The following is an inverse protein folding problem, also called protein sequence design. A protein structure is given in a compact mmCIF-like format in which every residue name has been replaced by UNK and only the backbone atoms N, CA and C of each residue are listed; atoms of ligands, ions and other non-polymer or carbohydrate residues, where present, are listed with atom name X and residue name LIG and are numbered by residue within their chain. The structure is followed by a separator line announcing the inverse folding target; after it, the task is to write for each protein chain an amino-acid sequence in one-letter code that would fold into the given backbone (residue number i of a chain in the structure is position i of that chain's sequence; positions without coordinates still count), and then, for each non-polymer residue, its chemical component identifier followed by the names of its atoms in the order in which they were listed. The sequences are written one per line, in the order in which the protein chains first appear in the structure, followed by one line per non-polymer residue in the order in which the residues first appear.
data_IF_500412644345
#
_entry.id   IF_500412644345
#
_cell.length_a   1.000
_cell.length_b   1.000
_cell.length_c   1.000
_cell.angle_alpha   90.00
_cell.angle_beta   90.00
_cell.angle_gamma   90.00
#
_symmetry.space_group_name_H-M   'P 1'
#
loop_
_entity.id
_entity.type
_entity.pdbx_description
1 polymer ?
#
# COMPACT_ATOMS: atom_id res chain seq x y z
N UNK A 1 -4.14 1.40 -33.03
CA UNK A 1 -4.24 2.61 -34.20
C UNK A 1 -3.25 1.93 -35.59
N UNK A 2 -3.74 1.46 -36.41
CA UNK A 2 -3.37 0.94 -38.07
C UNK A 2 -3.91 1.72 -38.98
N UNK A 3 -3.09 1.45 -40.01
CA UNK A 3 -3.63 1.88 -41.45
C UNK A 3 -5.39 1.61 -41.66
N UNK A 4 -5.71 1.26 -40.88
CA UNK A 4 -6.86 0.59 -40.96
C UNK A 4 -8.21 1.09 -39.51
N UNK A 5 -7.64 1.72 -39.09
CA UNK A 5 -8.41 2.67 -37.81
C UNK A 5 -7.95 2.52 -36.48
N UNK A 6 -9.22 2.72 -35.82
CA UNK A 6 -8.96 2.43 -34.01
C UNK A 6 -9.42 0.36 -34.23
N UNK A 7 -9.23 -0.05 -33.53
CA UNK A 7 -8.87 -1.71 -33.31
C UNK A 7 -9.59 -1.65 -31.81
N UNK A 8 -10.36 -2.92 -31.94
CA UNK A 8 -10.98 -3.66 -30.92
C UNK A 8 -10.08 -4.79 -30.27
N UNK A 9 -8.67 -5.06 -30.48
CA UNK A 9 -8.02 -6.23 -30.63
C UNK A 9 -7.32 -6.46 -29.35
N UNK A 10 -7.42 -7.00 -28.56
CA UNK A 10 -6.97 -7.31 -27.06
C UNK A 10 -5.92 -8.47 -27.16
N UNK A 11 -5.00 -8.43 -26.21
CA UNK A 11 -3.76 -9.05 -26.26
C UNK A 11 -3.04 -9.64 -25.46
N UNK A 12 -2.72 -10.67 -25.10
CA UNK A 12 -2.07 -11.45 -23.80
C UNK A 12 -0.54 -11.91 -24.35
N UNK A 13 0.09 -11.23 -23.64
CA UNK A 13 1.43 -11.61 -23.44
C UNK A 13 2.15 -12.18 -22.44
N UNK A 14 1.88 -13.50 -22.39
CA UNK A 14 2.67 -14.34 -21.54
C UNK A 14 3.61 -14.26 -20.97
N UNK A 15 4.20 -14.88 -19.51
CA UNK A 15 5.86 -14.95 -19.10
C UNK A 15 7.03 -14.98 -19.91
N UNK A 16 6.34 -16.56 -21.30
CA UNK A 16 7.17 -16.87 -21.75
C UNK A 16 7.59 -16.17 -23.06
N UNK A 17 6.88 -15.15 -23.21
CA UNK A 17 6.78 -14.53 -24.52
C UNK A 17 5.80 -14.76 -25.29
N UNK A 18 4.55 -15.88 -25.30
CA UNK A 18 4.12 -15.95 -26.27
C UNK A 18 2.60 -14.68 -26.05
N UNK A 19 2.26 -14.95 -27.24
CA UNK A 19 1.25 -13.95 -27.47
C UNK A 19 -0.01 -14.87 -27.73
N UNK A 20 -1.30 -14.36 -26.85
CA UNK A 20 -2.46 -15.11 -27.01
C UNK A 20 -3.61 -13.99 -27.02
N UNK A 21 -4.30 -14.13 -28.21
CA UNK A 21 -5.69 -13.02 -28.53
C UNK A 21 -6.70 -13.67 -27.19
N UNK A 22 -6.93 -12.21 -26.42
CA UNK A 22 -8.38 -12.54 -25.94
C UNK A 22 -9.53 -11.98 -26.72
N UNK A 23 -10.46 -12.04 -26.05
CA UNK A 23 -11.79 -11.40 -27.22
C UNK A 23 -11.93 -9.70 -27.41
N UNK A 24 -12.40 -9.66 -28.17
CA UNK A 24 -12.17 -7.98 -29.25
C UNK A 24 -12.68 -7.92 -27.85
N UNK A 25 -12.39 -5.82 -27.84
CA UNK A 25 -13.55 -5.28 -27.10
C UNK A 25 -15.05 -4.96 -27.61
N UNK A 26 -16.06 -4.69 -27.31
CA UNK A 26 -17.24 -4.05 -27.71
C UNK A 26 -17.36 -3.56 -28.98
N UNK A 27 -16.45 -2.39 -28.68
CA UNK A 27 -16.23 -0.97 -29.66
C UNK A 27 -14.95 -0.59 -29.90
N UNK A 28 -14.42 -0.42 -30.71
CA UNK A 28 -12.56 -0.06 -31.29
C UNK A 28 -13.14 0.88 -30.12
N UNK A 29 -11.45 1.39 -29.18
CA UNK A 29 -11.33 2.42 -28.63
C UNK A 29 -9.94 2.85 -28.65
N UNK A 30 -9.77 3.92 -28.54
CA UNK A 30 -8.76 4.43 -28.03
C UNK A 30 -8.53 5.93 -27.45
N UNK A 31 -6.98 5.88 -26.89
CA UNK A 31 -7.05 6.92 -25.89
C UNK A 31 -7.89 6.71 -24.62
N UNK A 32 -8.15 5.66 -24.62
CA UNK A 32 -8.52 4.88 -23.08
C UNK A 32 -7.73 4.73 -21.93
N UNK A 33 -8.28 5.15 -20.73
CA UNK A 33 -7.53 4.60 -19.43
C UNK A 33 -7.70 2.78 -19.15
N UNK A 34 -6.51 2.34 -18.91
CA UNK A 34 -6.87 1.04 -18.41
C UNK A 34 -6.16 0.80 -16.45
N UNK A 35 -7.22 0.01 -16.14
CA UNK A 35 -7.05 -0.49 -14.36
C UNK A 35 -6.57 -1.83 -14.52
N UNK A 36 -6.69 -2.67 -13.88
CA UNK A 36 -6.43 -4.18 -13.09
C UNK A 36 -6.62 -4.06 -11.60
N UNK A 37 -7.89 -5.29 -11.24
CA UNK A 37 -7.47 -5.37 -9.88
C UNK A 37 -7.74 -6.84 -9.54
N UNK A 38 -7.15 -7.83 -9.06
CA UNK A 38 -7.29 -9.04 -9.17
C UNK A 38 -7.19 -9.51 -10.58
N UNK A 39 -8.33 -10.65 -10.84
CA UNK A 39 -8.33 -11.08 -11.82
C UNK A 39 -9.18 -10.45 -13.20
N UNK A 40 -9.71 -9.11 -12.64
CA UNK A 40 -10.54 -7.92 -13.64
C UNK A 40 -9.91 -6.61 -14.01
N UNK A 41 -9.84 -6.68 -15.64
CA UNK A 41 -8.92 -5.66 -16.46
C UNK A 41 -10.35 -5.01 -16.80
N UNK A 42 -10.32 -3.50 -17.13
CA UNK A 42 -10.76 -2.29 -17.09
C UNK A 42 -10.41 -1.51 -17.85
N UNK A 43 -11.32 -0.78 -19.18
CA UNK A 43 -10.66 -0.36 -20.11
C UNK A 43 -12.02 1.14 -19.87
N UNK A 44 -11.29 2.31 -19.80
CA UNK A 44 -12.03 3.54 -19.26
C UNK A 44 -12.53 4.51 -20.22
N UNK A 45 -13.80 5.01 -20.88
CA UNK A 45 -13.57 6.42 -21.51
C UNK A 45 -12.51 6.31 -22.61
N UNK A 46 -12.18 7.42 -23.55
CA UNK A 46 -11.50 6.79 -24.85
C UNK A 46 -12.31 7.52 -25.36
N UNK A 47 -12.36 6.81 -26.86
CA UNK A 47 -12.79 7.75 -28.42
C UNK A 47 -12.63 6.20 -29.19
N UNK A 48 -14.06 6.14 -29.71
CA UNK A 48 -14.52 5.03 -30.99
C UNK A 48 -13.83 5.40 -32.35
N UNK A 49 -13.74 7.19 -32.62
CA UNK A 49 -13.37 7.19 -34.03
C UNK A 49 -12.71 8.34 -33.75
N UNK A 50 -11.88 9.28 -34.47
CA UNK A 50 -10.76 9.97 -35.21
C UNK A 50 -11.31 11.25 -34.81
N UNK A 51 -12.46 12.07 -35.25
CA UNK A 51 -12.98 12.93 -34.65
C UNK A 51 -14.48 12.52 -33.91
N UNK A 52 -14.45 12.30 -32.95
CA UNK A 52 -15.45 12.46 -32.25
C UNK A 52 -16.38 13.65 -31.51
N UNK A 53 -17.80 14.03 -31.70
CA UNK A 53 -18.59 15.13 -30.74
C UNK A 53 -18.25 15.13 -29.20
N UNK A 54 -17.58 13.98 -28.88
CA UNK A 54 -17.59 13.95 -27.26
C UNK A 54 -16.78 12.42 -27.39
N UNK A 55 -16.06 12.51 -25.64
CA UNK A 55 -15.45 11.40 -25.51
C UNK A 55 -16.33 10.45 -24.90
N UNK A 56 -15.93 9.12 -24.28
CA UNK A 56 -16.51 7.83 -24.03
C UNK A 56 -16.57 8.22 -22.25
N UNK A 57 -17.92 7.99 -21.97
CA UNK A 57 -17.89 7.42 -20.20
C UNK A 57 -18.41 6.38 -20.16
N UNK A 58 -18.08 5.12 -20.79
CA UNK A 58 -18.01 3.80 -20.91
C UNK A 58 -17.01 2.68 -19.88
N UNK A 59 -16.98 2.10 -19.02
CA UNK A 59 -16.73 1.33 -18.80
C UNK A 59 -16.49 -0.42 -19.28
N UNK A 60 -15.64 -0.77 -19.62
CA UNK A 60 -15.64 -2.77 -20.09
C UNK A 60 -15.24 -2.95 -18.92
N UNK A 61 -15.21 -4.26 -18.36
CA UNK A 61 -14.75 -5.11 -18.26
C UNK A 61 -14.11 -6.27 -18.34
N UNK A 62 -12.80 -7.21 -18.10
CA UNK A 62 -12.89 -8.87 -18.78
C UNK A 62 -12.47 -9.47 -17.52
N UNK A 63 -13.13 -10.63 -17.17
CA UNK A 63 -13.05 -11.01 -15.83
C UNK A 63 -12.03 -12.15 -16.70
N UNK A 64 -10.73 -12.27 -15.97
CA UNK A 64 -9.87 -12.91 -16.29
C UNK A 64 -9.65 -14.66 -16.24
N UNK A 65 -10.63 -14.56 -15.15
CA UNK A 65 -10.87 -15.81 -14.00
C UNK A 65 -11.03 -17.27 -15.19
N UNK A 66 -11.88 -17.19 -15.95
CA UNK A 66 -12.28 -18.28 -16.94
C UNK A 66 -11.08 -18.39 -18.14
N UNK A 67 -11.19 -19.72 -18.17
CA UNK A 67 -10.69 -19.92 -19.62
C UNK A 67 -11.08 -18.94 -21.17
N UNK A 68 -10.20 -18.86 -21.91
CA UNK A 68 -9.73 -17.54 -22.63
C UNK A 68 -10.82 -17.75 -23.54
N UNK A 69 -11.13 -19.20 -24.08
CA UNK A 69 -12.52 -18.99 -24.49
C UNK A 69 -14.16 -18.54 -23.86
N UNK A 70 -13.94 -18.83 -22.97
CA UNK A 70 -15.16 -18.73 -22.24
C UNK A 70 -15.04 -16.85 -21.31
N UNK A 71 -13.74 -16.19 -21.60
CA UNK A 71 -13.88 -14.48 -21.54
C UNK A 71 -14.38 -13.63 -21.94
N UNK A 72 -15.04 -12.66 -21.85
CA UNK A 72 -16.13 -11.87 -22.53
C UNK A 72 -16.24 -10.82 -21.83
N UNK A 73 -16.61 -9.28 -22.53
CA UNK A 73 -16.13 -8.02 -22.13
C UNK A 73 -17.56 -7.89 -21.48
N UNK A 74 -17.48 -7.08 -20.53
CA UNK A 74 -18.88 -6.54 -19.72
C UNK A 74 -19.27 -5.17 -19.85
N UNK A 75 -20.11 -5.04 -20.55
CA UNK A 75 -20.15 -3.13 -20.22
C UNK A 75 -20.70 -3.24 -18.99
N UNK A 76 -19.62 -2.08 -17.91
CA UNK A 76 -20.55 -1.58 -16.99
C UNK A 76 -21.13 -0.58 -17.22
N UNK A 77 -22.29 -0.04 -15.85
CA UNK A 77 -22.76 1.24 -15.95
C UNK A 77 -21.44 2.55 -16.23
N UNK A 78 -21.86 3.74 -16.96
CA UNK A 78 -20.99 4.34 -17.46
C UNK A 78 -20.78 5.19 -15.82
N UNK A 79 -19.41 5.95 -15.60
CA UNK A 79 -19.55 6.72 -14.80
C UNK A 79 -20.05 8.11 -15.08
N UNK A 80 -19.98 8.58 -13.98
CA UNK A 80 -20.96 10.12 -14.37
C UNK A 80 -20.13 10.94 -14.98
N UNK A 81 -20.83 11.81 -15.31
CA UNK A 81 -20.12 13.39 -15.76
C UNK A 81 -19.62 13.47 -17.14
N UNK A 82 -18.79 14.03 -17.80
CA UNK A 82 -18.51 14.03 -19.35
C UNK A 82 -17.95 12.64 -19.26
N UNK A 83 -17.62 12.44 -20.81
CA UNK A 83 -16.92 11.51 -21.34
C UNK A 83 -15.64 11.89 -21.50
N UNK A 84 -14.49 10.84 -21.53
CA UNK A 84 -12.93 11.60 -21.09
C UNK A 84 -12.01 11.07 -22.24
N UNK A 85 -11.17 11.30 -22.70
CA UNK A 85 -9.36 10.41 -23.40
C UNK A 85 -9.11 11.00 -22.18
N UNK A 86 -7.78 10.17 -22.29
CA UNK A 86 -6.33 9.83 -22.09
C UNK A 86 -6.73 10.48 -19.94
N UNK A 87 -7.66 9.85 -19.95
CA UNK A 87 -7.64 9.80 -17.82
C UNK A 87 -6.67 8.59 -17.18
N UNK A 88 -6.81 8.83 -16.15
CA UNK A 88 -5.91 8.11 -15.42
C UNK A 88 -6.66 7.29 -14.59
N UNK A 89 -6.54 5.31 -14.26
CA UNK A 89 -7.37 4.96 -13.73
C UNK A 89 -6.47 3.92 -13.02
N UNK A 90 -7.08 4.12 -11.97
CA UNK A 90 -6.35 2.99 -10.49
C UNK A 90 -7.43 2.52 -9.78
N UNK A 91 -7.20 1.33 -9.24
CA UNK A 91 -8.21 0.66 -8.68
C UNK A 91 -7.48 0.82 -7.25
N UNK A 92 -7.93 0.75 -5.99
CA UNK A 92 -7.22 1.41 -4.44
C UNK A 92 -8.57 0.48 -3.92
N UNK A 93 -8.27 -0.59 -3.19
CA UNK A 93 -9.53 -1.05 -2.61
C UNK A 93 -10.78 -2.01 -3.57
N UNK A 94 -11.81 -1.64 -3.10
CA UNK A 94 -13.19 -1.49 -4.10
C UNK A 94 -13.67 -0.05 -4.86
N UNK A 95 -12.55 0.62 -4.78
CA UNK A 95 -13.10 1.29 -5.83
C UNK A 95 -11.92 2.50 -7.11
N UNK A 96 -13.09 2.36 -7.90
CA UNK A 96 -11.81 2.55 -9.49
C UNK A 96 -12.00 4.14 -9.51
N UNK A 97 -11.03 4.70 -9.59
CA UNK A 97 -10.70 5.84 -9.31
C UNK A 97 -10.14 6.28 -10.92
N UNK A 98 -10.74 7.08 -11.41
CA UNK A 98 -10.84 8.15 -12.77
C UNK A 98 -10.38 9.40 -12.80
N UNK A 99 -9.19 10.17 -13.00
CA UNK A 99 -8.40 11.22 -12.66
C UNK A 99 -8.17 11.52 -13.96
N UNK A 100 -8.57 12.64 -13.69
CA UNK A 100 -8.26 14.02 -14.63
C UNK A 100 -8.51 13.70 -16.20
N UNK A 101 -7.77 13.41 -17.15
CA UNK A 101 -7.87 13.00 -18.18
C UNK A 101 -8.76 14.88 -19.24
N UNK A 102 -9.53 14.40 -20.36
CA UNK A 102 -9.81 15.76 -21.03
C UNK A 102 -11.02 14.92 -21.85
N UNK A 103 -11.82 16.18 -21.71
CA UNK A 103 -13.24 16.36 -22.40
C UNK A 103 -12.89 16.63 -23.66
N UNK A 104 -13.93 16.58 -24.71
CA UNK A 104 -13.89 16.66 -26.17
C UNK A 104 -15.08 17.12 -26.11
N UNK A 105 -15.20 18.28 -27.27
CA UNK A 105 -16.15 19.29 -27.34
C UNK A 105 -15.98 19.60 -28.90
N UNK A 106 -16.79 19.77 -30.12
CA UNK A 106 -16.70 20.13 -31.25
C UNK A 106 -17.47 21.20 -31.35
N UNK A 107 -16.87 22.38 -32.08
CA UNK A 107 -17.71 23.50 -32.60
C UNK A 107 -18.22 23.92 -33.45
N UNK A 108 -18.77 24.69 -34.02
CA UNK A 108 -19.79 25.09 -34.92
C UNK A 108 -19.00 25.04 -36.32
N UNK A 109 -17.38 24.95 -36.21
CA UNK A 109 -16.76 24.66 -37.88
C UNK A 109 -16.26 23.56 -37.92
N UNK A 110 -16.27 22.23 -37.20
CA UNK A 110 -16.18 20.89 -36.62
C UNK A 110 -14.83 20.64 -36.28
N UNK A 111 -13.79 21.75 -35.88
CA UNK A 111 -12.85 21.22 -34.97
C UNK A 111 -13.06 20.99 -33.59
N UNK A 112 -12.42 19.90 -33.27
CA UNK A 112 -12.35 19.21 -31.75
C UNK A 112 -11.32 19.40 -31.05
N UNK A 113 -11.83 20.49 -30.10
CA UNK A 113 -11.57 21.11 -29.11
C UNK A 113 -11.11 20.06 -27.53
N UNK A 114 -9.91 20.28 -26.66
CA UNK A 114 -9.82 19.40 -25.74
C UNK A 114 -9.67 20.33 -24.57
N UNK A 115 -10.73 19.78 -23.47
CA UNK A 115 -10.30 20.54 -22.10
C UNK A 115 -10.38 19.96 -21.32
N UNK A 116 -9.07 19.95 -20.46
CA UNK A 116 -8.02 19.50 -19.09
C UNK A 116 -8.96 19.10 -17.46
N UNK A 117 -9.20 18.30 -17.46
CA UNK A 117 -10.24 17.82 -15.85
C UNK A 117 -9.18 17.52 -15.00
N UNK A 118 -9.86 18.75 -14.16
CA UNK A 118 -9.16 18.17 -12.43
C UNK A 118 -9.73 17.48 -11.54
N UNK A 119 -10.71 16.88 -11.83
CA UNK A 119 -11.88 16.21 -11.19
C UNK A 119 -11.25 14.79 -11.14
N UNK A 120 -11.95 14.28 -9.62
CA UNK A 120 -11.65 12.58 -9.38
C UNK A 120 -12.93 12.21 -9.62
N UNK A 121 -13.24 10.94 -10.31
CA UNK A 121 -14.75 10.35 -10.19
C UNK A 121 -13.99 8.99 -9.28
N UNK A 122 -14.68 8.34 -8.20
CA UNK A 122 -14.41 7.52 -7.21
C UNK A 122 -16.52 6.30 -7.86
N UNK A 123 -15.58 5.46 -8.64
CA UNK A 123 -16.50 4.22 -9.32
C UNK A 123 -16.74 2.79 -8.00
N UNK A 124 -17.88 3.12 -7.57
CA UNK A 124 -17.84 1.79 -6.02
C UNK A 124 -18.26 0.69 -6.71
N UNK A 125 -17.22 -0.52 -6.47
CA UNK A 125 -17.23 -1.88 -6.69
C UNK A 125 -17.41 -2.58 -5.89
N UNK A 126 -18.13 -2.24 -4.77
CA UNK A 126 -18.60 -2.49 -3.47
C UNK A 126 -19.92 -3.96 -3.80
N UNK A 127 -20.47 -3.51 -4.70
CA UNK A 127 -21.98 -4.91 -5.00
C UNK A 127 -21.39 -6.05 -5.35
N UNK A 128 -22.25 -6.91 -5.08
CA UNK A 128 -21.43 -8.37 -5.42
C UNK A 128 -21.89 -8.55 -7.24
N UNK A 129 -23.23 -7.63 -7.49
CA UNK A 129 -23.13 -7.39 -8.93
C UNK A 129 -23.12 -6.05 -10.23
N UNK A 130 -22.06 -6.90 -10.90
CA UNK A 130 -21.19 -5.71 -11.43
C UNK A 130 -22.42 -4.53 -12.44
N UNK A 131 -23.36 -4.99 -12.30
CA UNK A 131 -24.24 -3.98 -13.06
C UNK A 131 -25.33 -3.00 -11.92
N UNK A 132 -24.69 -3.25 -10.87
CA UNK A 132 -25.02 -1.92 -9.89
C UNK A 132 -23.95 -0.79 -9.38
N UNK A 133 -22.99 -1.61 -10.00
CA UNK A 133 -21.55 -0.50 -9.68
C UNK A 133 -21.74 0.49 -10.39
N UNK A 134 -21.31 1.68 -9.43
CA UNK A 134 -20.95 3.04 -9.30
C UNK A 134 -22.85 3.44 -9.41
N UNK A 135 -23.57 2.66 -9.31
CA UNK A 135 -25.01 2.99 -8.58
C UNK A 135 -25.32 3.48 -7.66
N UNK A 136 -24.45 3.01 -6.20
CA UNK A 136 -24.42 3.84 -4.82
C UNK A 136 -24.07 5.09 -4.77
N UNK A 137 -25.29 5.84 -3.99
CA UNK A 137 -24.77 7.33 -4.13
C UNK A 137 -23.67 7.89 -3.62
N UNK A 138 -22.54 7.50 -3.22
CA UNK A 138 -21.17 7.83 -3.49
C UNK A 138 -20.16 7.82 -4.58
N UNK A 139 -21.09 8.00 -5.66
CA UNK A 139 -20.76 8.28 -6.85
C UNK A 139 -19.48 9.69 -6.70
N UNK A 140 -19.86 10.69 -6.06
CA UNK A 140 -18.91 11.82 -5.58
C UNK A 140 -18.04 11.26 -4.57
N UNK A 141 -16.64 10.46 -4.49
CA UNK A 141 -15.90 11.16 -4.04
C UNK A 141 -15.43 12.09 -4.72
N UNK A 142 -15.95 13.59 -4.59
CA UNK A 142 -15.53 14.52 -4.99
C UNK A 142 -14.30 14.79 -3.66
N UNK A 143 -13.17 13.86 -3.92
CA UNK A 143 -12.06 14.27 -3.01
C UNK A 143 -11.83 15.98 -3.65
N UNK A 144 -11.06 16.33 -2.93
CA UNK A 144 -10.44 18.10 -3.20
C UNK A 144 -9.73 17.44 -5.00
N UNK A 145 -9.78 18.38 -6.20
CA UNK A 145 -9.97 18.12 -6.60
C UNK A 145 -8.14 17.83 -7.43
N UNK A 146 -7.53 17.52 -8.27
CA UNK A 146 -6.12 17.75 -8.13
C UNK A 146 -5.87 18.58 -8.21
N UNK A 147 -4.42 19.13 -8.13
CA UNK A 147 -4.09 20.71 -7.67
C UNK A 147 -3.45 21.16 -8.66
N UNK A 148 -3.40 20.51 -9.99
CA UNK A 148 -3.49 20.55 -11.28
C UNK A 148 -4.14 19.76 -12.05
N UNK A 149 -4.48 20.14 -13.37
CA UNK A 149 -5.22 19.53 -14.45
C UNK A 149 -4.21 18.64 -15.03
N UNK A 150 -4.30 17.33 -14.69
CA UNK A 150 -3.31 16.22 -15.80
C UNK A 150 -3.76 15.77 -16.21
N UNK A 151 -3.21 14.69 -17.76
CA UNK A 151 -3.55 13.86 -18.33
C UNK A 151 -2.42 12.88 -18.77
N UNK A 152 -3.14 11.55 -18.74
CA UNK A 152 -2.61 10.39 -18.84
C UNK A 152 -0.80 10.24 -18.32
N UNK A 153 -1.14 10.29 -16.79
CA UNK A 153 -0.02 10.09 -16.03
C UNK A 153 -0.04 9.23 -15.88
N UNK A 154 0.92 8.31 -15.62
CA UNK A 154 0.48 6.47 -14.76
C UNK A 154 0.53 6.84 -13.42
N UNK A 155 -0.61 6.16 -12.77
CA UNK A 155 -0.90 5.99 -11.90
C UNK A 155 -0.85 4.81 -10.94
N UNK A 156 0.51 4.14 -10.22
CA UNK A 156 0.44 3.22 -9.31
C UNK A 156 -0.19 3.32 -8.42
N UNK A 157 -0.55 2.22 -7.45
CA UNK A 157 -1.12 2.40 -6.24
C UNK A 157 0.07 1.34 -5.44
N UNK A 158 -0.48 2.00 -4.13
CA UNK A 158 0.41 1.41 -3.14
C UNK A 158 -0.32 1.71 -1.76
N UNK A 159 -0.36 0.61 -1.00
CA UNK A 159 -1.43 0.65 -0.03
C UNK A 159 -2.88 1.52 -0.43
N UNK A 160 -2.83 2.58 0.53
CA UNK A 160 -4.03 3.28 0.62
C UNK A 160 -3.65 4.50 -0.53
N UNK A 161 -2.84 4.90 -1.46
CA UNK A 161 -1.96 6.03 -1.96
C UNK A 161 -2.25 5.40 -3.41
N UNK A 162 -2.45 6.83 -3.90
CA UNK A 162 -2.13 6.29 -5.40
C UNK A 162 -1.66 7.43 -5.99
N UNK A 163 -0.50 6.94 -6.96
CA UNK A 163 0.30 8.25 -6.73
C UNK A 163 0.70 8.63 -8.35
N UNK A 164 0.16 9.64 -8.85
CA UNK A 164 -0.26 10.08 -10.21
C UNK A 164 1.66 10.84 -10.58
N UNK A 165 2.29 10.45 -11.51
CA UNK A 165 3.17 10.63 -11.63
C UNK A 165 3.31 11.03 -12.84
N UNK A 166 3.69 12.55 -13.27
CA UNK A 166 4.10 13.30 -14.22
C UNK A 166 2.68 13.84 -15.07
N UNK A 167 2.37 13.34 -16.14
CA UNK A 167 1.05 13.65 -16.81
C UNK A 167 1.25 14.81 -18.05
N UNK A 168 0.69 14.92 -18.71
CA UNK A 168 0.62 16.56 -19.59
C UNK A 168 -0.58 17.43 -18.80
N UNK A 169 -0.04 18.64 -18.49
CA UNK A 169 -0.65 19.62 -17.90
C UNK A 169 -0.48 21.11 -18.76
N UNK A 170 -0.51 20.37 -20.33
CA UNK A 170 -1.05 21.75 -21.21
C UNK A 170 -2.01 22.87 -20.41
N UNK A 171 -3.30 22.30 -19.92
CA UNK A 171 -4.18 22.92 -19.94
C UNK A 171 -4.30 24.22 -18.98
N UNK A 172 -2.78 24.06 -18.30
CA UNK A 172 -2.66 24.83 -17.15
C UNK A 172 -1.12 25.95 -17.79
N UNK A 173 -1.00 25.42 -19.16
CA UNK A 173 0.06 26.61 -19.52
C UNK A 173 -0.63 27.61 -20.30
N UNK A 174 -0.11 28.87 -20.27
CA UNK A 174 -0.40 30.42 -20.45
C UNK A 174 -0.68 29.97 -22.22
N UNK A 175 0.21 29.29 -22.74
CA UNK A 175 0.02 28.85 -23.77
C UNK A 175 0.43 27.53 -24.61
N UNK A 176 -1.08 27.25 -24.38
CA UNK A 176 -1.11 25.70 -25.06
C UNK A 176 -0.65 25.23 -25.94
N UNK A 177 -0.35 26.16 -27.71
CA UNK A 177 0.83 25.94 -28.28
C UNK A 177 1.32 25.86 -28.44
N UNK A 178 2.60 26.19 -27.37
CA UNK A 178 4.00 25.47 -27.53
C UNK A 178 4.11 24.34 -27.06
N UNK A 179 5.09 23.68 -27.72
CA UNK A 179 5.73 22.24 -26.75
C UNK A 179 6.01 22.32 -25.46
N UNK A 180 5.26 22.30 -24.02
CA UNK A 180 5.78 22.29 -23.18
C UNK A 180 6.27 20.49 -22.28
N UNK A 181 7.39 20.48 -21.87
CA UNK A 181 7.97 19.08 -21.68
C UNK A 181 6.71 18.48 -20.14
N UNK A 182 6.64 17.23 -20.26
CA UNK A 182 5.74 16.53 -19.48
C UNK A 182 5.89 16.87 -18.53
N UNK A 183 5.10 16.98 -17.42
CA UNK A 183 5.38 17.00 -15.73
C UNK A 183 6.26 15.75 -15.32
N UNK A 184 7.29 16.25 -14.23
CA UNK A 184 7.77 15.36 -13.43
C UNK A 184 7.27 15.33 -11.75
N UNK A 185 5.96 16.19 -11.59
CA UNK A 185 5.54 16.10 -10.56
C UNK A 185 5.16 14.91 -10.03
N UNK A 186 5.02 14.02 -8.72
CA UNK A 186 4.42 13.20 -8.22
C UNK A 186 3.61 13.29 -6.83
N UNK A 187 2.28 13.35 -7.55
CA UNK A 187 1.01 13.72 -6.91
C UNK A 187 0.65 12.70 -6.34
N UNK A 188 0.61 12.29 -4.99
CA UNK A 188 -0.06 11.45 -4.05
C UNK A 188 -1.63 11.91 -3.62
N UNK A 189 -2.19 11.04 -3.67
CA UNK A 189 -3.82 10.79 -2.95
C UNK A 189 -3.48 9.76 -2.38
N UNK A 190 -4.36 10.49 -0.78
CA UNK A 190 -4.12 9.41 0.50
C UNK A 190 -6.15 9.31 0.35
N UNK A 191 -6.30 7.97 -0.15
CA UNK A 191 -7.49 7.76 -0.32
C UNK A 191 -8.41 7.55 1.29
N UNK A 192 -7.85 6.88 2.53
CA UNK A 192 -8.16 7.46 3.50
C UNK A 192 -8.51 9.05 4.28
N UNK A 193 -7.08 9.61 4.36
CA UNK A 193 -7.30 11.11 4.38
C UNK A 193 -8.08 11.77 3.47
N UNK A 194 -8.39 11.61 1.88
CA UNK A 194 -9.10 12.20 0.97
C UNK A 194 -8.38 13.68 0.98
N UNK A 195 -6.84 13.05 0.34
CA UNK A 195 -6.15 14.75 0.29
C UNK A 195 -4.98 14.31 -0.79
N UNK A 196 -4.67 15.09 -1.49
CA UNK A 196 -3.35 15.13 -1.90
C UNK A 196 -2.46 15.97 -1.57
N UNK A 197 -1.09 15.01 -1.86
CA UNK A 197 -0.09 16.14 -1.23
C UNK A 197 0.66 16.21 -2.65
N UNK A 198 1.86 16.67 -3.00
CA UNK A 198 3.29 16.94 -3.84
C UNK A 198 4.38 16.05 -2.79
N UNK A 199 4.60 15.59 -3.53
CA UNK A 199 5.89 14.28 -2.56
C UNK A 199 7.10 14.17 -3.28
N UNK A 200 7.56 14.72 -4.57
CA UNK A 200 8.41 15.41 -5.23
C UNK A 200 8.78 15.28 -6.85
N UNK A 201 9.52 14.84 -7.39
CA UNK A 201 9.70 14.26 -8.68
C UNK A 201 10.45 13.89 -9.53
N UNK A 202 9.51 13.16 -10.21
CA UNK A 202 9.97 11.80 -10.88
C UNK A 202 11.05 12.28 -12.15
N UNK A 203 12.53 11.20 -12.15
CA UNK A 203 13.50 11.79 -12.64
C UNK A 203 13.69 12.15 -14.43
N UNK A 204 12.29 11.55 -14.77
CA UNK A 204 11.93 12.23 -16.57
C UNK A 204 10.49 12.59 -16.28
N UNK A 205 10.24 14.01 -17.39
CA UNK A 205 8.93 14.12 -17.16
C UNK A 205 8.20 13.20 -18.34
N UNK A 206 7.23 12.57 -18.00
CA UNK A 206 6.40 11.33 -18.48
C UNK A 206 4.88 11.60 -18.47
N UNK A 207 4.38 11.31 -19.82
CA UNK A 207 2.69 10.76 -20.13
C UNK A 207 2.82 9.83 -20.72
N UNK A 208 1.43 8.83 -20.62
CA UNK A 208 1.34 7.67 -21.60
C UNK A 208 2.26 6.86 -21.27
N UNK A 209 3.06 6.25 -19.78
CA UNK A 209 3.80 5.18 -19.87
C UNK A 209 2.82 4.53 -18.82
N UNK A 210 2.94 3.03 -18.76
CA UNK A 210 3.00 2.46 -17.75
C UNK A 210 3.78 2.41 -16.54
N UNK A 211 3.09 1.67 -15.39
CA UNK A 211 4.03 2.28 -14.20
C UNK A 211 3.60 0.76 -13.19
N UNK A 212 4.73 0.12 -12.79
CA UNK A 212 5.11 -1.15 -12.32
C UNK A 212 5.38 -0.87 -10.82
N UNK A 213 4.89 -1.26 -10.14
CA UNK A 213 5.31 -1.57 -8.81
C UNK A 213 5.49 -2.73 -8.57
N UNK A 214 7.08 -2.52 -7.43
CA UNK A 214 8.03 -4.48 -7.44
C UNK A 214 8.57 -4.14 -6.23
N UNK A 215 8.19 -4.62 -4.80
CA UNK A 215 8.11 -4.01 -3.73
C UNK A 215 8.09 -2.70 -3.52
N UNK A 216 9.28 -2.46 -3.01
CA UNK A 216 9.57 -0.15 -2.92
C UNK A 216 10.03 0.28 -4.40
N UNK A 217 10.22 -0.05 -4.94
CA UNK A 217 10.72 0.62 -6.17
C UNK A 217 9.19 0.73 -7.42
N UNK A 218 9.51 1.93 -7.87
CA UNK A 218 7.88 1.92 -9.14
C UNK A 218 9.08 2.35 -10.07
N UNK A 219 8.61 2.32 -10.96
CA UNK A 219 9.01 1.88 -12.53
C UNK A 219 8.55 2.16 -13.66
N UNK A 220 8.33 3.14 -14.27
CA UNK A 220 7.94 3.26 -15.36
C UNK A 220 8.70 3.52 -16.70
N UNK A 221 7.94 2.92 -17.79
CA UNK A 221 8.64 2.35 -18.96
C UNK A 221 8.31 2.32 -20.35
N UNK A 222 9.37 3.43 -21.08
CA UNK A 222 8.71 4.26 -22.03
C UNK A 222 8.11 5.64 -22.02
N UNK A 223 7.53 5.96 -22.93
CA UNK A 223 6.34 6.65 -22.78
C UNK A 223 6.56 8.28 -23.30
N UNK A 224 6.03 8.95 -23.12
CA UNK A 224 6.82 10.51 -23.67
C UNK A 224 6.73 11.67 -22.45
N UNK A 225 8.20 11.82 -23.42
CA UNK A 225 8.71 13.26 -22.79
C UNK A 225 8.41 14.74 -22.99
N UNK A 226 7.65 14.69 -23.89
CA UNK A 226 6.94 15.86 -24.99
C UNK A 226 5.82 15.77 -25.79
N UNK A 227 4.81 16.10 -26.06
CA UNK A 227 3.91 15.45 -27.17
C UNK A 227 4.56 15.28 -28.26
N UNK A 228 4.06 13.80 -28.54
CA UNK A 228 5.09 13.35 -29.96
C UNK A 228 5.96 13.07 -29.52
N UNK A 229 6.71 12.90 -28.67
CA UNK A 229 8.89 12.85 -28.04
C UNK A 229 8.04 11.42 -27.46
N UNK A 230 7.94 9.96 -28.14
CA UNK A 230 8.37 9.41 -27.45
C UNK A 230 10.08 8.29 -26.88
N UNK A 231 10.18 7.88 -25.91
CA UNK A 231 11.31 7.84 -25.41
C UNK A 231 11.23 6.32 -24.98
N UNK A 232 12.47 5.69 -25.11
CA UNK A 232 12.51 3.84 -24.94
C UNK A 232 13.32 4.05 -23.57
N UNK A 233 13.56 4.85 -22.85
CA UNK A 233 14.14 4.94 -21.12
C UNK A 233 12.97 4.67 -20.46
N UNK A 234 13.51 3.62 -19.50
CA UNK A 234 12.90 3.31 -18.59
C UNK A 234 13.56 4.28 -17.18
N UNK A 235 12.36 4.57 -16.60
CA UNK A 235 12.78 5.07 -15.13
C UNK A 235 12.40 4.76 -14.03
N UNK A 236 13.11 4.53 -12.70
CA UNK A 236 13.06 4.04 -11.57
C UNK A 236 13.13 4.99 -10.18
N UNK A 237 12.29 5.13 -9.35
CA UNK A 237 12.65 5.34 -8.18
C UNK A 237 12.17 4.48 -6.90
N UNK A 238 12.83 4.12 -6.48
CA UNK A 238 12.96 3.92 -4.83
C UNK A 238 11.75 4.55 -4.04
N UNK A 239 10.46 4.33 -4.20
CA UNK A 239 9.50 5.21 -3.52
C UNK A 239 9.69 4.85 -2.10
N UNK A 240 10.82 5.17 -1.55
CA UNK A 240 11.53 5.17 -0.18
C UNK A 240 10.48 6.10 0.49
N UNK A 241 9.77 5.50 1.14
CA UNK A 241 8.97 6.50 2.61
C UNK A 241 9.74 6.96 3.24
N UNK A 242 10.36 8.10 2.86
CA UNK A 242 10.35 9.11 4.06
C UNK A 242 8.71 8.81 4.94
N UNK A 243 9.14 8.07 5.52
CA UNK A 243 8.34 8.23 6.58
C UNK A 243 8.60 9.46 7.18
N UNK A 244 7.78 10.37 7.08
CA UNK A 244 7.70 11.27 7.64
C UNK A 244 6.27 11.39 9.13
N UNK A 245 6.81 10.96 10.08
CA UNK A 245 6.49 10.34 11.31
C UNK A 245 6.03 11.79 11.46
N UNK A 246 4.50 12.13 11.32
CA UNK A 246 3.96 12.75 11.78
C UNK A 246 4.80 13.42 13.57
N UNK A 247 4.47 14.52 13.69
CA UNK A 247 5.22 15.50 14.64
C UNK A 247 4.03 14.51 16.20
N UNK A 248 2.86 14.20 16.08
CA UNK A 248 2.55 13.14 16.64
C UNK A 248 3.21 12.05 16.86
N UNK A 249 3.69 11.35 16.23
CA UNK A 249 4.02 10.20 15.67
C UNK A 249 5.61 10.37 16.72
N UNK A 250 6.52 11.02 16.53
CA UNK A 250 7.76 11.81 17.11
C UNK A 250 7.27 11.94 18.53
N UNK A 251 6.26 12.54 18.73
CA UNK A 251 5.82 12.93 20.04
C UNK A 251 5.53 11.66 21.36
N UNK A 252 4.84 10.72 20.28
CA UNK A 252 4.50 9.63 20.99
C UNK A 252 5.40 8.59 21.04
N UNK A 253 6.28 8.72 20.29
CA UNK A 253 7.53 7.83 20.22
C UNK A 253 8.60 8.62 21.41
N UNK A 254 9.08 9.29 21.50
CA UNK A 254 9.02 9.89 22.19
C UNK A 254 8.92 9.98 23.92
N UNK A 255 7.42 10.24 23.66
CA UNK A 255 7.19 9.76 25.29
C UNK A 255 6.83 8.16 25.33
N UNK A 256 6.82 7.47 24.56
CA UNK A 256 7.07 6.03 25.06
C UNK A 256 8.39 5.99 25.30
N UNK A 257 9.53 6.03 24.68
CA UNK A 257 11.13 5.72 25.33
C UNK A 257 11.26 6.67 26.69
N UNK A 258 10.51 8.12 27.06
CA UNK A 258 10.84 8.55 28.17
C UNK A 258 10.09 7.93 29.59
N UNK A 259 9.07 7.49 29.21
CA UNK A 259 8.13 6.28 29.79
C UNK A 259 8.89 5.11 29.91
N UNK A 260 9.31 4.30 29.27
CA UNK A 260 10.41 3.51 29.01
C UNK A 260 11.12 3.33 30.38
N UNK A 261 12.08 4.74 29.33
CA UNK A 261 13.33 5.00 29.94
C UNK A 261 13.17 5.48 31.66
N UNK A 262 12.21 5.99 32.19
CA UNK A 262 11.46 6.62 33.36
C UNK A 262 11.54 5.27 34.44
N UNK A 263 11.10 3.84 33.54
CA UNK A 263 10.46 2.53 34.43
C UNK A 263 11.62 1.74 34.54
N UNK A 264 12.91 1.81 33.98
CA UNK A 264 14.02 1.14 33.54
C UNK A 264 14.66 1.78 34.72
N UNK A 265 14.94 3.60 34.43
CA UNK A 265 16.05 3.43 35.91
C UNK A 265 14.91 3.53 37.42
N UNK A 266 13.61 3.81 37.70
CA UNK A 266 13.06 3.23 38.83
C UNK A 266 13.15 2.27 39.03
N UNK A 267 13.39 0.84 38.01
CA UNK A 267 13.24 -0.49 38.52
C UNK A 267 14.60 -0.74 38.60
N UNK A 268 15.76 -0.24 38.15
CA UNK A 268 17.01 -0.63 38.87
C UNK A 268 17.43 0.52 39.84
N UNK A 269 17.09 1.73 40.02
CA UNK A 269 17.53 2.51 41.05
C UNK A 269 16.55 1.86 42.45
N UNK A 270 15.27 1.45 42.03
CA UNK A 270 14.83 0.25 43.57
C UNK A 270 14.92 -0.74 43.73
N UNK A 271 15.77 -1.28 42.63
CA UNK A 271 16.04 -3.04 42.22
C UNK A 271 17.73 -3.20 43.48
N UNK A 272 18.14 -2.21 43.17
CA UNK A 272 19.50 -2.56 43.96
C UNK A 272 19.67 -2.15 45.57
N UNK A 273 18.24 -1.98 45.79
CA UNK A 273 18.41 -1.88 47.39
C UNK A 273 17.24 -3.13 47.99
N UNK A 274 16.81 -4.07 47.32
CA UNK A 274 15.94 -4.82 47.74
C UNK A 274 16.57 -6.75 47.54
N UNK A 275 17.13 -6.69 47.68
CA UNK A 275 17.96 -8.47 47.46
C UNK A 275 17.78 -9.00 48.28
N UNK A 276 17.00 -8.31 49.58
CA UNK A 276 17.55 -9.50 51.07
C UNK A 276 16.44 -8.84 51.98
N UNK A 277 15.37 -9.07 51.49
CA UNK A 277 14.03 -9.17 52.61
C UNK A 277 13.11 -10.20 51.92
N UNK A 278 13.06 -11.47 52.73
CA UNK A 278 12.23 -12.46 52.27
C UNK A 278 11.36 -11.56 53.03
N UNK A 279 10.54 -11.56 52.13
CA UNK A 279 8.81 -10.90 52.57
C UNK A 279 7.93 -12.08 53.53
N UNK A 280 8.31 -11.58 54.95
CA UNK A 280 6.99 -12.45 55.03
C UNK A 280 5.73 -12.55 54.66
N UNK A 281 5.17 -14.27 54.76
CA UNK A 281 3.96 -14.41 53.89
C UNK A 281 3.03 -13.77 54.41
N UNK A 282 2.88 -13.15 55.50
CA UNK A 282 1.73 -12.20 56.24
C UNK A 282 1.32 -10.81 55.67
N UNK A 283 2.69 -10.74 55.01
CA UNK A 283 2.25 -9.07 54.66
C UNK A 283 1.71 -8.87 52.94
N UNK A 284 0.95 -8.06 53.14
CA UNK A 284 -0.14 -7.70 52.36
C UNK A 284 0.64 -6.68 50.87
N UNK A 285 0.44 -7.21 49.60
CA UNK A 285 1.13 -7.26 48.47
C UNK A 285 1.07 -4.87 48.71
N UNK A 286 2.44 -4.11 48.41
CA UNK A 286 2.25 -2.70 48.46
C UNK A 286 1.84 -2.46 47.06
N UNK A 287 1.00 -1.42 46.69
CA UNK A 287 0.92 -0.45 45.18
C UNK A 287 2.13 -0.80 44.88
N UNK A 288 2.95 -0.59 44.98
CA UNK A 288 4.72 -1.07 43.80
C UNK A 288 4.50 -2.63 43.15
N UNK A 289 3.80 -3.22 44.20
CA UNK A 289 3.92 -4.70 43.81
C UNK A 289 2.46 -5.06 42.54
N UNK A 290 1.31 -4.45 42.25
CA UNK A 290 0.06 -4.08 42.04
C UNK A 290 0.31 -3.15 40.74
N UNK A 291 1.15 -2.19 40.47
CA UNK A 291 2.11 -1.44 39.90
C UNK A 291 2.61 -2.43 38.73
N UNK A 292 3.72 -3.35 39.33
CA UNK A 292 4.49 -4.31 38.72
C UNK A 292 3.84 -5.09 37.88
N UNK A 293 2.78 -5.83 38.40
CA UNK A 293 1.86 -7.22 37.68
C UNK A 293 1.05 -6.09 37.14
N UNK A 294 0.56 -4.99 36.72
CA UNK A 294 -0.44 -4.27 35.52
C UNK A 294 0.78 -4.05 34.21
N UNK A 295 1.77 -3.50 35.04
CA UNK A 295 2.99 -3.10 33.89
C UNK A 295 3.56 -4.45 32.99
N UNK A 296 3.76 -5.39 33.62
CA UNK A 296 3.85 -6.68 33.41
C UNK A 296 2.82 -7.68 32.29
N UNK A 297 1.63 -7.09 32.61
CA UNK A 297 0.41 -7.29 32.14
C UNK A 297 -0.17 -7.00 30.71
N UNK A 298 0.53 -5.83 30.81
CA UNK A 298 0.14 -5.19 29.89
C UNK A 298 1.11 -5.05 28.33
N UNK A 299 2.67 -5.24 29.13
CA UNK A 299 3.72 -6.21 28.13
C UNK A 299 3.17 -7.61 27.39
N UNK A 300 2.70 -8.15 28.55
CA UNK A 300 2.25 -9.45 27.87
C UNK A 300 0.98 -9.22 26.87
N UNK A 301 -0.20 -7.85 26.77
CA UNK A 301 -0.86 -8.07 26.18
C UNK A 301 -0.03 -7.59 24.64
N UNK A 302 0.45 -6.59 24.85
CA UNK A 302 1.43 -6.25 23.55
C UNK A 302 2.11 -7.42 22.92
N UNK A 303 2.30 -8.04 23.62
CA UNK A 303 3.52 -9.77 23.16
C UNK A 303 2.21 -10.35 22.30
N UNK A 304 1.03 -10.33 22.81
CA UNK A 304 0.41 -11.62 22.18
C UNK A 304 -0.36 -10.83 21.22
N UNK A 305 -0.62 -9.57 21.29
CA UNK A 305 -0.83 -8.91 19.97
C UNK A 305 -0.19 -9.00 18.74
N UNK A 306 1.01 -8.36 19.26
CA UNK A 306 2.18 -8.62 17.74
C UNK A 306 2.14 -10.14 17.28
N UNK A 307 1.86 -11.05 18.43
CA UNK A 307 1.78 -12.55 17.51
C UNK A 307 0.53 -12.47 16.53
N UNK A 308 -0.99 -12.20 16.96
CA UNK A 308 -2.07 -12.00 16.04
C UNK A 308 -2.16 -10.83 14.87
N UNK A 309 -1.09 -10.31 14.87
CA UNK A 309 -0.66 -9.12 14.02
C UNK A 309 -0.48 -9.67 12.82
N UNK A 310 0.61 -11.00 12.66
CA UNK A 310 0.90 -11.51 11.61
C UNK A 310 -0.01 -12.15 10.63
N UNK A 311 -0.86 -12.96 11.50
CA UNK A 311 -2.01 -13.83 11.05
C UNK A 311 -3.18 -12.31 10.70
N UNK A 312 -3.55 -11.53 10.99
CA UNK A 312 -4.35 -10.44 10.32
C UNK A 312 -3.64 -9.66 9.54
N UNK A 313 -2.74 -9.29 8.79
CA UNK A 313 -1.92 -9.04 8.41
C UNK A 313 -1.66 -10.00 7.02
N UNK A 314 -1.95 -10.95 6.51
CA UNK A 314 -1.32 -11.91 6.03
C UNK A 314 -1.16 -12.00 4.46
N UNK A 315 -2.75 -11.38 3.91
CA UNK A 315 -2.94 -10.48 2.56
C UNK A 315 -1.73 -9.41 2.24
N UNK A 316 -1.92 -8.23 3.19
CA UNK A 316 -0.50 -7.61 2.81
C UNK A 316 0.73 -7.95 3.16
N UNK A 317 1.19 -8.66 4.04
CA UNK A 317 2.68 -9.63 3.52
C UNK A 317 2.59 -10.24 2.47
N UNK A 318 1.89 -11.16 2.30
CA UNK A 318 1.94 -11.96 1.16
C UNK A 318 2.10 -11.01 -0.14
N UNK A 319 1.45 -10.12 -0.41
CA UNK A 319 1.41 -9.12 -1.49
C UNK A 319 2.51 -8.30 -1.27
N UNK A 320 3.17 -7.75 -0.45
CA UNK A 320 4.49 -7.62 -0.41
C UNK A 320 5.75 -8.26 -0.10
N UNK A 321 5.71 -9.42 0.29
CA UNK A 321 6.46 -10.33 0.13
C UNK A 321 6.28 -11.70 -0.69
N UNK A 322 6.10 -11.61 -1.63
CA UNK A 322 5.82 -13.03 -2.74
C UNK A 322 6.19 -14.25 -1.40
N UNK A 323 5.06 -14.96 -1.47
CA UNK A 323 6.13 -16.48 -0.71
C UNK A 323 4.22 -17.14 -1.11
N UNK A 324 4.52 -18.52 -0.36
CA UNK A 324 3.58 -19.24 -0.65
C UNK A 324 2.42 -19.92 0.82
N UNK A 325 1.79 -20.45 1.05
CA UNK A 325 1.12 -20.58 2.34
C UNK A 325 1.37 -21.38 2.64
N UNK A 326 2.54 -22.55 2.39
CA UNK A 326 3.23 -22.93 3.07
C UNK A 326 4.67 -22.22 3.90
N UNK A 327 4.94 -21.70 3.17
CA UNK A 327 6.02 -20.59 3.51
C UNK A 327 5.54 -19.80 4.56
N UNK A 328 4.01 -18.95 4.30
CA UNK A 328 3.68 -18.31 5.58
C UNK A 328 3.31 -18.82 6.57
N UNK A 329 2.82 -20.30 6.73
CA UNK A 329 3.34 -21.12 7.85
C UNK A 329 4.25 -21.23 8.93
N UNK A 330 5.40 -21.77 7.85
CA UNK A 330 6.72 -21.55 8.64
C UNK A 330 7.23 -20.11 9.33
N UNK A 331 7.10 -19.26 8.76
CA UNK A 331 7.19 -18.30 9.15
C UNK A 331 6.35 -17.60 10.61
N UNK A 332 5.34 -18.34 11.13
CA UNK A 332 4.19 -18.33 12.15
C UNK A 332 4.60 -19.17 12.94
N UNK A 333 5.33 -20.83 12.33
CA UNK A 333 5.62 -21.81 13.37
C UNK A 333 7.10 -21.79 13.28
N UNK A 334 7.98 -21.26 12.45
CA UNK A 334 9.21 -21.12 13.54
C UNK A 334 9.45 -20.18 15.02
N UNK A 335 8.59 -19.24 14.71
CA UNK A 335 8.58 -18.12 16.31
C UNK A 335 8.36 -19.22 17.13
N UNK A 336 7.26 -20.27 16.85
CA UNK A 336 6.25 -21.30 18.22
C UNK A 336 7.51 -22.24 18.56
N UNK A 337 8.34 -22.84 17.54
CA UNK A 337 9.26 -23.95 17.26
C UNK A 337 10.59 -23.29 18.69
N UNK A 338 10.92 -21.85 18.28
CA UNK A 338 12.04 -21.52 18.63
C UNK A 338 11.81 -20.94 20.26
N UNK A 339 10.67 -20.38 20.42
CA UNK A 339 9.90 -20.01 22.04
C UNK A 339 10.02 -21.54 22.43
N UNK A 340 8.99 -22.93 22.19
CA UNK A 340 9.18 -23.67 23.08
C UNK A 340 10.48 -24.18 23.48
N UNK A 341 11.67 -24.58 22.24
CA UNK A 341 12.87 -25.15 23.01
C UNK A 341 13.18 -24.14 23.95
N UNK A 342 13.56 -22.98 23.38
CA UNK A 342 14.62 -22.11 24.37
C UNK A 342 13.74 -21.43 26.12
N UNK A 343 12.10 -22.01 25.74
CA UNK A 343 11.68 -21.50 27.32
C UNK A 343 12.04 -22.27 28.40
N UNK A 344 12.43 -23.32 28.43
CA UNK A 344 13.02 -24.08 29.51
C UNK A 344 13.99 -23.49 29.73
N UNK A 345 15.02 -23.41 29.03
CA UNK A 345 16.46 -22.59 29.28
C UNK A 345 16.41 -21.37 29.68
N UNK A 346 15.34 -20.35 28.88
CA UNK A 346 15.25 -19.07 29.79
C UNK A 346 14.29 -19.48 31.38
N UNK A 347 13.92 -20.46 31.40
CA UNK A 347 13.16 -20.66 33.00
C UNK A 347 14.75 -21.08 34.09
N UNK A 348 15.35 -21.78 33.38
CA UNK A 348 16.94 -22.03 34.25
C UNK A 348 17.33 -20.92 34.33
N UNK A 349 17.40 -20.03 33.23
CA UNK A 349 18.10 -18.92 33.49
C UNK A 349 17.55 -17.93 34.64
N UNK A 350 16.73 -17.54 34.49
CA UNK A 350 16.15 -16.57 35.15
C UNK A 350 15.95 -16.94 36.96
N UNK A 351 16.02 -18.70 37.19
CA UNK A 351 16.19 -18.69 38.31
C UNK A 351 18.25 -18.45 39.03
N UNK A 352 18.89 -18.76 37.86
CA UNK A 352 20.29 -18.19 38.15
C UNK A 352 20.72 -16.64 38.13
N UNK A 353 20.19 -15.75 37.37
CA UNK A 353 20.14 -14.36 37.11
C UNK A 353 18.81 -13.47 37.57
N UNK A 354 19.68 -12.20 37.41
CA UNK A 354 18.67 -11.16 37.89
C UNK A 354 17.49 -11.38 36.63
N UNK A 355 16.41 -11.70 37.35
CA UNK A 355 14.82 -11.87 36.33
C UNK A 355 14.90 -10.18 36.51
N UNK A 356 14.78 -9.45 36.82
CA UNK A 356 15.13 -8.01 36.45
C UNK A 356 15.95 -7.57 34.75
N UNK A 357 16.59 -7.90 34.96
CA UNK A 357 17.79 -7.94 34.30
C UNK A 357 17.08 -8.59 33.05
N UNK A 358 16.71 -9.76 33.11
CA UNK A 358 16.16 -10.39 31.87
C UNK A 358 15.46 -9.87 31.26
N UNK A 359 14.55 -9.75 32.04
CA UNK A 359 13.06 -9.25 31.59
C UNK A 359 13.28 -7.74 30.53
N UNK A 360 14.53 -6.82 31.15
CA UNK A 360 15.09 -5.72 30.22
C UNK A 360 15.91 -6.10 29.19
N UNK A 361 16.65 -7.02 29.09
CA UNK A 361 17.12 -7.47 27.53
C UNK A 361 16.38 -8.37 27.05
N UNK A 362 15.73 -8.83 27.46
CA UNK A 362 14.23 -9.70 26.71
C UNK A 362 13.49 -8.39 25.59
N UNK A 363 12.91 -7.39 26.35
CA UNK A 363 12.04 -6.14 26.08
C UNK A 363 13.01 -5.66 24.97
N UNK A 364 14.37 -5.55 24.85
CA UNK A 364 15.32 -4.18 24.61
C UNK A 364 15.15 -5.36 23.05
N UNK A 365 15.94 -6.56 22.51
CA UNK A 365 15.69 -7.57 21.49
C UNK A 365 14.69 -7.59 21.18
N UNK A 366 13.52 -7.54 21.94
CA UNK A 366 12.11 -7.84 21.17
C UNK A 366 11.68 -6.44 20.42
N UNK A 367 11.87 -5.49 21.10
CA UNK A 367 11.80 -4.42 20.43
C UNK A 367 12.47 -3.97 19.20
N UNK A 368 13.76 -4.35 19.16
CA UNK A 368 14.96 -4.52 18.26
C UNK A 368 14.33 -5.56 16.89
N UNK A 369 14.00 -6.63 17.41
CA UNK A 369 13.36 -7.52 16.39
C UNK A 369 12.19 -7.26 15.88
N UNK A 370 10.85 -6.54 16.21
CA UNK A 370 9.79 -6.01 16.03
C UNK A 370 9.88 -4.64 14.51
N UNK A 371 11.01 -3.91 15.06
CA UNK A 371 11.42 -3.10 14.48
C UNK A 371 12.08 -3.75 12.83
N UNK A 372 12.89 -4.38 12.99
CA UNK A 372 13.32 -4.95 11.69
C UNK A 372 12.43 -6.08 11.11
N UNK A 373 11.47 -6.70 11.75
CA UNK A 373 10.25 -7.34 10.98
C UNK A 373 9.75 -6.30 10.29
N UNK A 374 9.32 -5.08 10.59
CA UNK A 374 8.55 -3.96 9.52
C UNK A 374 9.36 -3.93 8.41
N UNK A 375 10.75 -3.58 8.55
CA UNK A 375 11.51 -3.55 7.78
C UNK A 375 12.28 -5.05 6.62
N UNK A 376 11.74 -5.85 6.75
CA UNK A 376 11.79 -7.26 6.11
C UNK A 376 11.23 -7.18 4.75
N UNK A 377 12.15 -7.24 3.63
CA UNK A 377 12.21 -6.88 2.42
C UNK A 377 12.16 -8.12 1.45
N UNK A 378 12.31 -9.71 2.15
CA UNK A 378 12.21 -10.95 1.71
C UNK A 378 11.68 -12.13 2.92
N UNK A 379 11.32 -13.26 2.17
CA UNK A 379 10.80 -14.00 3.08
C UNK A 379 11.87 -14.88 4.11
N UNK A 380 12.95 -14.51 3.42
CA UNK A 380 14.26 -15.32 4.35
C UNK A 380 14.78 -14.18 5.53
N UNK A 381 14.48 -13.27 5.41
CA UNK A 381 14.58 -11.65 6.03
C UNK A 381 13.51 -11.99 7.16
N UNK A 382 12.35 -11.93 7.15
CA UNK A 382 11.03 -12.34 7.93
C UNK A 382 11.19 -13.21 8.25
N UNK A 383 11.26 -14.58 8.20
CA UNK A 383 11.82 -15.84 8.65
C UNK A 383 12.74 -16.18 9.99
N UNK A 384 14.01 -14.96 8.97
CA UNK A 384 14.94 -14.90 10.75
C UNK A 384 14.52 -14.01 11.64
N UNK A 385 13.86 -12.87 11.35
CA UNK A 385 13.77 -11.54 12.48
C UNK A 385 12.33 -12.91 13.51
N UNK A 386 11.82 -13.19 12.82
CA UNK A 386 10.48 -14.36 13.72
C UNK A 386 10.88 -15.21 14.73
N UNK A 387 12.36 -15.89 13.72
CA UNK A 387 12.83 -16.61 14.66
C UNK A 387 13.50 -15.71 15.88
N UNK A 388 14.52 -14.82 15.48
CA UNK A 388 14.71 -13.93 16.67
C UNK A 388 13.66 -13.60 17.80
N UNK A 389 12.32 -13.46 17.48
CA UNK A 389 11.38 -13.23 18.39
C UNK A 389 11.18 -14.45 19.40
N UNK A 390 10.86 -15.43 18.62
CA UNK A 390 11.19 -16.43 19.49
C UNK A 390 11.85 -16.30 20.72
N UNK A 391 12.95 -16.40 20.33
CA UNK A 391 14.14 -16.38 20.96
C UNK A 391 14.17 -14.97 22.35
N UNK A 392 13.86 -13.81 21.98
CA UNK A 392 13.56 -12.70 23.05
C UNK A 392 12.25 -13.37 24.08
N UNK A 393 11.39 -13.63 23.20
CA UNK A 393 10.02 -14.38 24.37
C UNK A 393 10.48 -15.58 25.20
N UNK A 394 10.99 -16.29 24.49
CA UNK A 394 11.28 -17.74 25.37
C UNK A 394 12.52 -17.34 26.76
N UNK A 395 12.93 -15.58 26.65
CA UNK A 395 13.52 -15.44 27.97
C UNK A 395 12.59 -14.62 28.96
N UNK A 396 11.30 -14.17 28.07
CA UNK A 396 10.76 -12.54 29.09
C UNK A 396 9.78 -13.38 30.01
N UNK A 397 9.20 -14.35 29.34
CA UNK A 397 7.83 -15.03 30.12
C UNK A 397 8.52 -15.97 31.13
N UNK A 398 8.74 -16.39 31.14
CA UNK A 398 9.93 -17.22 32.55
C UNK A 398 10.00 -16.33 33.62
N UNK A 399 10.93 -15.46 33.42
CA UNK A 399 11.71 -14.85 34.13
C UNK A 399 10.16 -13.35 34.94
N UNK A 400 9.37 -12.95 33.92
CA UNK A 400 7.98 -12.42 34.26
C UNK A 400 7.40 -12.99 35.66
N UNK A 401 6.64 -14.25 35.24
CA UNK A 401 6.30 -15.29 35.55
C UNK A 401 6.98 -15.26 37.63
N UNK A 402 7.92 -15.68 37.48
CA UNK A 402 9.03 -15.92 38.29
C UNK A 402 8.93 -14.72 39.30
N UNK A 403 9.31 -13.41 38.43
CA UNK A 403 9.35 -12.26 39.54
C UNK A 403 7.71 -11.73 40.06
N UNK A 404 7.04 -12.30 39.54
CA UNK A 404 5.56 -11.92 39.95
C UNK A 404 5.42 -12.69 41.22
N UNK A 405 5.53 -13.70 41.53
CA UNK A 405 5.94 -14.93 42.50
C UNK A 405 6.93 -14.05 43.46
N UNK A 406 7.46 -13.34 43.69
CA UNK A 406 8.64 -12.89 44.09
C UNK A 406 7.55 -11.85 45.25
N UNK A 407 7.32 -11.43 45.06
CA UNK A 407 5.49 -10.15 45.60
C UNK A 407 4.62 -10.77 46.35
#
# INVERSE_FOLDING_TARGET
HNAQGILKDALLIKTDGSVEKLPPLPVPVTEASCAAHGNKLFVIGGRDREQPETALNTIYMLDTTPDTDKMKWVSLPPFPGEGRILSTAAVCDSTLFIIGGCSLSRDNSGETSRTYLSDMIGYDMTDKDPSKWGSSGRQQLAGPGMPVAAAAGPAPVRENSILLIGGDKRGNSPDPSRPVAQSRDILVYDVIGNTWTRQGEWPVGIATAPAIVRGSEIMTISGETAPGVRTPANASASAGYHFEMSTVDYAVLILTIIVLAIIIVSAVRNGVKNVASVTDPNTKPGLWAWVAVIVLWFVVMLNYFDRQLLSALHEPIVRDIPQTEAQFGMVTSVFLLIYALLSPVGGFLADRYSRRLMILCSLVVWSVVTWWTGHAEDYTSLLIARGAMGISEAFYIPAALALITDY
#
